data_IF_516621421976
#
_entry.id   IF_516621421976
#
_cell.length_a   1.000
_cell.length_b   1.000
_cell.length_c   1.000
_cell.angle_alpha   90.00
_cell.angle_beta   90.00
_cell.angle_gamma   90.00
#
_symmetry.space_group_name_H-M   'P 1'
#
loop_
_entity.id
_entity.type
_entity.pdbx_description
1 polymer ?
#
# COMPACT_ATOMS: atom_id res chain seq x y z
N UNK A 1 -10.10 27.41 -50.24
CA UNK A 1 -10.05 27.16 -48.83
C UNK A 1 -11.32 27.65 -48.22
N UNK A 2 -11.56 26.86 -47.33
CA UNK A 2 -12.83 27.79 -46.72
C UNK A 2 -12.74 27.69 -45.31
N UNK A 3 -12.83 28.99 -44.86
CA UNK A 3 -12.31 29.31 -43.68
C UNK A 3 -13.61 28.41 -42.82
N UNK A 4 -12.79 28.08 -41.54
CA UNK A 4 -13.63 27.66 -40.28
C UNK A 4 -12.85 28.47 -39.04
N UNK A 5 -13.66 29.48 -38.88
CA UNK A 5 -13.37 30.53 -37.93
C UNK A 5 -14.50 30.12 -36.79
N UNK A 6 -14.23 29.91 -35.79
CA UNK A 6 -15.52 30.21 -34.51
C UNK A 6 -15.74 28.77 -33.91
N UNK A 7 -15.15 27.77 -33.43
CA UNK A 7 -15.11 26.26 -32.65
C UNK A 7 -14.18 26.83 -31.81
N UNK A 8 -14.55 27.26 -30.90
CA UNK A 8 -13.40 27.67 -29.48
C UNK A 8 -13.78 25.81 -28.92
N UNK A 9 -12.26 25.33 -28.65
CA UNK A 9 -12.28 24.02 -28.00
C UNK A 9 -13.12 24.09 -26.58
N UNK A 10 -14.10 23.02 -26.53
CA UNK A 10 -14.61 23.16 -24.98
C UNK A 10 -13.58 23.01 -24.18
N UNK A 11 -14.48 24.39 -23.34
CA UNK A 11 -13.13 24.65 -22.46
C UNK A 11 -12.41 23.42 -21.94
N UNK A 12 -11.44 22.78 -21.61
CA UNK A 12 -10.79 21.54 -20.63
C UNK A 12 -11.06 22.07 -19.50
N UNK A 13 -10.97 22.83 -18.93
CA UNK A 13 -11.73 23.51 -17.82
C UNK A 13 -12.62 22.92 -17.19
N UNK A 14 -13.98 23.21 -17.94
CA UNK A 14 -15.52 22.66 -17.82
C UNK A 14 -15.29 21.10 -17.49
N UNK A 15 -14.40 20.60 -18.21
CA UNK A 15 -14.21 18.86 -17.97
C UNK A 15 -13.56 18.63 -16.77
N UNK A 16 -12.52 19.21 -16.04
CA UNK A 16 -12.00 19.07 -15.41
C UNK A 16 -12.99 19.55 -14.32
N UNK A 17 -13.47 20.63 -13.71
CA UNK A 17 -14.82 20.62 -13.03
C UNK A 17 -15.38 19.47 -12.85
N UNK A 18 -16.27 19.29 -13.84
CA UNK A 18 -16.94 17.91 -13.55
C UNK A 18 -16.39 16.60 -13.27
N UNK A 19 -15.17 16.48 -13.44
CA UNK A 19 -14.37 15.13 -13.05
C UNK A 19 -13.86 15.46 -11.39
N UNK A 20 -13.80 16.93 -11.11
CA UNK A 20 -13.67 16.85 -9.86
C UNK A 20 -14.97 16.47 -8.74
N UNK A 21 -16.33 17.09 -9.28
CA UNK A 21 -17.57 16.84 -8.90
C UNK A 21 -18.00 15.65 -8.83
N UNK A 22 -17.64 15.18 -9.86
CA UNK A 22 -18.13 13.45 -9.52
C UNK A 22 -17.53 12.64 -8.91
N UNK A 23 -15.82 12.83 -8.53
CA UNK A 23 -14.87 12.23 -7.93
C UNK A 23 -15.74 12.38 -6.39
N UNK A 24 -15.71 14.17 -6.00
CA UNK A 24 -16.09 13.99 -4.55
C UNK A 24 -17.32 13.70 -4.57
N UNK A 25 -18.49 14.03 -5.30
CA UNK A 25 -20.26 12.90 -5.40
C UNK A 25 -19.65 11.57 -4.90
N UNK A 26 -18.62 10.94 -5.48
CA UNK A 26 -18.79 9.30 -4.90
C UNK A 26 -18.19 9.01 -3.57
N UNK A 27 -16.95 9.99 -3.34
CA UNK A 27 -16.45 10.23 -1.77
C UNK A 27 -17.37 10.51 -1.14
N UNK A 28 -18.34 11.05 -1.10
CA UNK A 28 -19.24 11.58 0.15
C UNK A 28 -20.42 10.73 -0.08
N UNK A 29 -20.61 9.42 -0.54
CA UNK A 29 -21.63 8.63 -0.50
C UNK A 29 -21.32 7.08 -0.31
N UNK A 30 -20.29 7.14 0.25
CA UNK A 30 -19.38 6.20 0.99
C UNK A 30 -20.10 6.18 2.05
N UNK A 31 -20.35 7.07 2.46
CA UNK A 31 -20.51 7.18 4.28
C UNK A 31 -22.07 6.96 4.47
N UNK A 32 -23.00 7.06 3.85
CA UNK A 32 -24.07 6.41 3.64
C UNK A 32 -25.09 5.30 3.35
N UNK A 33 -23.98 3.99 3.76
CA UNK A 33 -24.64 2.56 4.17
C UNK A 33 -25.32 2.74 5.28
N UNK A 34 -26.54 2.64 5.32
CA UNK A 34 -27.29 2.23 7.08
C UNK A 34 -27.25 0.91 7.18
N UNK A 35 -26.68 0.83 8.39
CA UNK A 35 -26.68 -0.33 9.26
C UNK A 35 -27.48 -1.29 9.33
N UNK A 36 -28.44 -1.59 8.80
CA UNK A 36 -30.02 -1.62 9.10
C UNK A 36 -30.69 -2.89 7.83
N UNK A 37 -29.81 -4.02 7.17
CA UNK A 37 -30.23 -5.01 6.68
C UNK A 37 -29.99 -6.05 7.88
N UNK A 38 -31.26 -6.16 8.41
CA UNK A 38 -31.42 -7.24 9.40
C UNK A 38 -31.13 -8.75 9.17
N UNK A 39 -31.07 -9.55 9.43
CA UNK A 39 -31.55 -10.80 8.62
C UNK A 39 -30.48 -11.80 8.87
N UNK A 40 -30.04 -12.36 10.03
CA UNK A 40 -30.21 -13.93 10.78
C UNK A 40 -30.06 -14.48 12.00
N UNK A 41 -31.02 -14.46 12.60
CA UNK A 41 -30.55 -15.24 13.99
C UNK A 41 -29.69 -15.13 15.27
N UNK A 42 -30.49 -14.80 16.67
CA UNK A 42 -29.97 -14.70 17.80
C UNK A 42 -30.18 -16.40 17.79
N UNK A 43 -28.91 -16.82 18.69
CA UNK A 43 -29.44 -18.03 19.84
C UNK A 43 -27.84 -18.30 20.42
N UNK A 44 -27.77 -19.05 22.06
CA UNK A 44 -27.40 -17.99 22.81
C UNK A 44 -25.90 -18.51 23.23
N UNK A 45 -25.12 -18.19 24.42
CA UNK A 45 -23.92 -17.82 24.49
C UNK A 45 -23.82 -19.23 25.37
N UNK A 46 -22.69 -19.88 24.71
CA UNK A 46 -22.14 -21.23 25.41
C UNK A 46 -20.24 -20.30 26.06
N UNK A 47 -20.49 -20.25 27.48
CA UNK A 47 -19.23 -20.06 28.43
C UNK A 47 -18.10 -21.12 28.28
N UNK A 48 -17.37 -21.24 26.94
CA UNK A 48 -16.10 -22.54 27.03
C UNK A 48 -15.21 -21.74 27.34
N UNK A 49 -14.51 -21.68 28.89
CA UNK A 49 -13.38 -21.50 29.50
C UNK A 49 -12.26 -22.57 29.00
N UNK A 50 -11.70 -21.99 27.76
CA UNK A 50 -10.38 -22.90 27.58
C UNK A 50 -9.17 -22.42 27.78
N UNK A 51 -8.44 -22.34 28.82
CA UNK A 51 -7.03 -22.48 28.99
C UNK A 51 -5.98 -22.60 27.79
N UNK A 52 -5.42 -20.94 27.61
CA UNK A 52 -4.06 -20.98 27.22
C UNK A 52 -3.58 -21.73 25.99
N UNK A 53 -3.09 -21.24 24.69
CA UNK A 53 -1.62 -20.11 25.28
C UNK A 53 -1.66 -18.61 24.86
N UNK A 54 -0.87 -18.10 25.75
CA UNK A 54 -0.56 -16.48 24.93
C UNK A 54 -0.12 -16.37 23.71
N UNK A 55 -1.17 -15.56 23.06
CA UNK A 55 -0.79 -15.43 21.43
C UNK A 55 0.41 -14.65 21.94
N UNK A 56 1.45 -15.27 21.29
CA UNK A 56 2.73 -14.45 20.99
C UNK A 56 2.31 -13.47 20.24
N UNK A 57 2.95 -12.37 20.91
CA UNK A 57 2.91 -10.96 20.16
C UNK A 57 3.47 -11.21 18.61
N UNK A 58 2.74 -11.25 17.78
CA UNK A 58 3.22 -10.98 16.74
C UNK A 58 4.21 -10.00 16.79
N UNK A 59 5.61 -10.78 16.29
CA UNK A 59 6.33 -9.52 16.43
C UNK A 59 6.05 -8.80 15.00
N UNK A 60 5.79 -7.46 15.06
CA UNK A 60 5.38 -6.90 14.45
C UNK A 60 6.81 -5.97 13.71
N UNK A 61 6.82 -6.87 12.33
CA UNK A 61 7.89 -6.38 11.75
C UNK A 61 8.04 -4.80 11.26
N UNK A 62 8.46 -3.72 12.03
CA UNK A 62 8.86 -3.01 11.75
C UNK A 62 9.74 -1.60 11.24
N UNK A 63 10.82 -2.73 10.75
CA UNK A 63 11.90 -1.81 9.93
C UNK A 63 12.90 -3.34 9.54
N UNK A 64 13.55 -2.85 8.32
CA UNK A 64 15.07 -3.50 7.61
C UNK A 64 15.91 -2.66 7.86
N UNK A 65 16.76 -2.63 8.57
CA UNK A 65 18.30 -2.72 7.95
C UNK A 65 19.22 -3.06 7.32
N UNK A 66 19.83 -1.95 6.29
CA UNK A 66 20.40 -2.60 5.53
C UNK A 66 21.86 -2.83 6.02
N UNK A 67 22.75 -3.78 5.14
CA UNK A 67 23.19 -4.92 6.00
C UNK A 67 24.88 -4.37 5.13
N UNK A 68 24.97 -3.79 3.93
CA UNK A 68 25.78 -3.33 3.17
C UNK A 68 24.97 -1.89 1.97
N UNK A 69 25.69 -1.54 1.48
CA UNK A 69 25.56 0.03 0.51
C UNK A 69 24.62 -0.48 -0.83
N UNK A 70 22.92 -0.65 -1.04
CA UNK A 70 22.21 -1.75 -1.76
C UNK A 70 21.59 -0.71 -2.59
N UNK A 71 21.25 -1.31 -3.67
CA UNK A 71 20.18 -0.13 -4.33
C UNK A 71 18.76 -0.42 -4.63
N UNK A 72 18.36 0.47 -4.59
CA UNK A 72 16.55 0.24 -4.45
C UNK A 72 15.87 0.46 -5.35
N UNK A 73 14.64 0.05 -5.95
CA UNK A 73 14.31 -0.11 -6.82
C UNK A 73 12.24 0.30 -7.39
N UNK A 74 11.88 1.29 -8.70
CA UNK A 74 10.48 1.55 -8.52
C UNK A 74 9.67 -0.02 -8.67
N UNK A 75 10.19 -0.84 -8.75
CA UNK A 75 10.04 -2.31 -8.81
C UNK A 75 10.94 -3.43 -8.79
N UNK A 76 9.91 -4.50 -9.04
CA UNK A 76 10.11 -5.95 -8.26
C UNK A 76 11.07 -6.58 -9.84
N UNK A 77 11.40 -5.74 -10.52
CA UNK A 77 12.04 -6.79 -12.25
C UNK A 77 13.70 -6.07 -11.69
N UNK A 78 13.84 -5.13 -11.40
CA UNK A 78 15.42 -4.60 -10.96
C UNK A 78 15.51 -4.22 -12.20
N UNK A 79 15.02 -3.52 -12.64
CA UNK A 79 15.17 -2.97 -14.41
C UNK A 79 15.76 -1.46 -14.22
N UNK A 80 15.27 -0.99 -13.27
CA UNK A 80 15.48 0.74 -13.16
C UNK A 80 16.11 1.03 -11.76
N UNK A 81 16.93 1.42 -10.84
CA UNK A 81 17.86 1.23 -10.01
C UNK A 81 17.48 3.26 -10.16
N UNK A 82 16.79 3.50 -8.81
CA UNK A 82 16.09 5.20 -7.95
C UNK A 82 17.57 5.52 -7.10
N UNK A 83 18.74 4.71 -7.31
CA UNK A 83 19.37 5.36 -6.42
C UNK A 83 19.98 3.94 -5.00
N UNK A 84 20.60 4.16 -3.97
CA UNK A 84 21.19 3.84 -3.17
C UNK A 84 20.49 4.15 -1.75
N UNK A 85 20.81 2.91 -0.95
CA UNK A 85 20.63 3.20 0.92
C UNK A 85 21.78 2.75 1.07
N UNK A 86 21.86 3.40 2.18
CA UNK A 86 23.45 3.29 2.89
C UNK A 86 23.37 2.18 3.95
N UNK A 87 24.58 1.64 4.85
CA UNK A 87 25.00 0.62 5.31
C UNK A 87 24.77 1.58 6.66
N UNK A 88 23.77 0.28 7.82
CA UNK A 88 23.38 0.99 8.79
C UNK A 88 21.74 1.61 9.18
N UNK A 89 21.33 2.33 7.87
CA UNK A 89 20.00 2.92 7.73
C UNK A 89 18.74 1.59 8.39
N UNK A 90 17.85 2.30 9.13
CA UNK A 90 16.88 1.70 9.23
C UNK A 90 15.41 2.44 8.27
N UNK A 91 14.98 1.68 7.89
CA UNK A 91 13.49 1.83 6.85
C UNK A 91 12.04 1.16 7.74
N UNK A 92 11.28 2.17 7.40
CA UNK A 92 9.84 1.02 7.68
C UNK A 92 9.63 0.06 6.75
N UNK A 93 8.96 -0.65 7.05
CA UNK A 93 8.68 -1.59 5.86
C UNK A 93 7.23 -1.51 5.24
N UNK A 94 6.78 -1.54 4.49
CA UNK A 94 5.65 -1.72 3.42
C UNK A 94 5.06 -2.69 2.90
N UNK A 95 5.49 -3.64 2.27
CA UNK A 95 5.08 -4.97 1.89
C UNK A 95 6.43 -5.88 1.19
N UNK A 96 5.88 -6.55 1.26
CA UNK A 96 7.01 -7.88 1.12
C UNK A 96 6.48 -8.59 -0.11
N UNK A 97 7.22 -8.97 -1.19
CA UNK A 97 7.07 -9.52 -2.70
C UNK A 97 7.58 -10.99 -1.82
N UNK A 98 6.66 -12.02 -2.34
CA UNK A 98 7.40 -13.28 -1.83
C UNK A 98 7.74 -14.02 -3.70
N UNK A 99 8.64 -14.99 -3.85
CA UNK A 99 8.69 -15.83 -4.66
C UNK A 99 7.28 -17.27 -4.89
N UNK A 100 7.89 -17.88 -5.71
CA UNK A 100 6.81 -18.74 -5.97
C UNK A 100 7.10 -19.82 -5.24
N UNK A 101 8.32 -19.84 -4.17
CA UNK A 101 8.38 -21.08 -3.20
C UNK A 101 8.38 -20.39 -1.77
N UNK A 102 7.22 -19.68 -1.99
CA UNK A 102 7.23 -18.80 -0.75
C UNK A 102 8.01 -17.48 0.15
N UNK A 103 9.66 -17.74 -0.33
CA UNK A 103 10.79 -17.04 0.34
C UNK A 103 10.44 -15.99 0.00
N UNK A 104 10.43 -14.66 0.59
CA UNK A 104 10.41 -13.03 0.32
C UNK A 104 12.00 -13.01 -0.78
N UNK A 105 11.29 -12.54 -1.51
CA UNK A 105 12.20 -12.08 -2.80
C UNK A 105 12.47 -10.37 -2.54
N UNK A 106 11.22 -9.64 -2.37
CA UNK A 106 11.98 -8.45 -2.57
C UNK A 106 10.72 -7.60 -0.80
N UNK A 107 11.82 -6.58 -0.82
CA UNK A 107 10.81 -5.76 0.53
C UNK A 107 10.48 -4.60 0.16
N UNK A 108 9.16 -3.89 0.32
CA UNK A 108 9.06 -2.60 -0.16
C UNK A 108 8.89 -1.38 1.34
N UNK A 109 10.26 -0.72 0.86
CA UNK A 109 10.44 0.14 2.13
C UNK A 109 10.02 1.24 2.07
N UNK A 110 9.81 2.74 3.08
CA UNK A 110 9.46 3.75 2.57
C UNK A 110 10.89 4.68 2.75
N UNK A 111 11.45 5.25 1.95
CA UNK A 111 12.40 5.92 1.66
C UNK A 111 12.13 7.28 0.79
N UNK A 112 13.07 8.76 1.31
CA UNK A 112 12.53 9.55 0.40
C UNK A 112 11.14 10.13 0.21
N UNK A 113 10.34 9.42 1.18
CA UNK A 113 8.91 9.55 1.12
C UNK A 113 7.94 8.75 -0.10
N UNK A 114 8.75 7.77 -0.65
CA UNK A 114 8.35 6.97 -1.46
C UNK A 114 8.36 6.25 -1.17
N UNK A 115 7.78 4.75 -1.77
CA UNK A 115 8.26 3.32 -1.61
C UNK A 115 8.67 3.04 -2.75
N UNK A 116 9.61 2.27 -2.43
CA UNK A 116 11.05 1.06 -2.90
C UNK A 116 11.34 0.24 -2.28
N UNK A 117 11.66 -0.72 -4.02
CA UNK A 117 12.16 -1.86 -3.77
C UNK A 117 13.35 -2.30 -3.32
N UNK A 118 13.43 -3.05 -2.41
CA UNK A 118 15.00 -3.69 -1.93
C UNK A 118 14.68 -5.00 -1.80
N UNK A 119 16.19 -6.03 -2.71
CA UNK A 119 16.08 -7.21 -2.45
C UNK A 119 16.56 -7.86 -1.36
N UNK A 120 15.47 -9.17 -0.83
CA UNK A 120 15.22 -9.14 0.63
C UNK A 120 16.26 -9.91 1.26
N UNK A 121 17.09 -10.37 0.13
CA UNK A 121 18.49 -10.69 0.75
C UNK A 121 19.53 -10.13 1.73
N UNK A 122 19.46 -8.59 1.29
CA UNK A 122 20.17 -7.57 1.64
C UNK A 122 20.25 -6.49 2.79
N UNK A 123 19.14 -7.29 3.45
CA UNK A 123 18.73 -6.63 4.68
C UNK A 123 18.20 -7.47 5.58
N UNK A 124 18.48 -7.28 6.59
CA UNK A 124 17.80 -7.61 7.92
C UNK A 124 17.18 -7.35 8.81
N UNK A 125 15.84 -8.30 9.14
CA UNK A 125 14.42 -7.70 9.07
C UNK A 125 14.74 -7.84 10.96
N UNK A 126 14.06 -6.42 11.63
CA UNK A 126 13.58 -5.97 12.65
C UNK A 126 12.64 -5.81 13.02
N UNK A 127 12.37 -6.56 14.16
CA UNK A 127 11.17 -7.14 14.95
C UNK A 127 11.02 -6.61 16.25
N UNK A 128 10.06 -5.77 16.48
CA UNK A 128 10.02 -4.79 17.56
C UNK A 128 8.45 -5.27 18.35
#
# INVERSE_FOLDING_TARGET
MRNMRGQRPPSAVLGIVLLCLAVFYHLKMQDKIPDNVLGVAKMPVQEKVVEVPVKVKEKTLVAVKVSSDIKFYNDTTGSQSLGFLQKGQEFYVLDFKKTQNGQYSWIKVRTNGLGAWVPAKSVELIYK
#
